data_IF_254951782703
#
_entry.id   IF_254951782703
#
_cell.length_a   1.000
_cell.length_b   1.000
_cell.length_c   1.000
_cell.angle_alpha   90.00
_cell.angle_beta   90.00
_cell.angle_gamma   90.00
#
_symmetry.space_group_name_H-M   'P 1'
#
loop_
_entity.id
_entity.type
_entity.pdbx_description
1 polymer ?
#
# COMPACT_ATOMS: atom_id res chain seq x y z
N UNK A 1 28.47 -12.46 -7.22
CA UNK A 1 27.74 -11.10 -6.72
C UNK A 1 26.12 -11.54 -8.37
N UNK A 2 25.32 -11.80 -7.43
CA UNK A 2 23.65 -11.83 -8.48
C UNK A 2 23.06 -10.39 -8.69
N UNK A 3 23.87 -10.12 -9.95
CA UNK A 3 23.47 -8.59 -10.02
C UNK A 3 21.85 -8.66 -10.50
N UNK A 4 20.86 -8.05 -9.74
CA UNK A 4 19.50 -8.39 -9.94
C UNK A 4 19.36 -6.56 -11.09
N UNK A 5 18.61 -6.82 -12.01
CA UNK A 5 17.75 -5.65 -12.59
C UNK A 5 16.89 -5.16 -12.27
N UNK A 6 16.70 -3.99 -12.20
CA UNK A 6 15.77 -3.19 -12.09
C UNK A 6 14.66 -2.27 -12.73
N UNK A 7 13.71 -3.03 -13.47
CA UNK A 7 12.67 -2.87 -14.47
C UNK A 7 11.58 -2.07 -13.98
N UNK A 8 11.45 -1.15 -14.54
CA UNK A 8 10.63 0.47 -14.30
C UNK A 8 9.63 -0.45 -15.28
N UNK A 9 8.34 -0.49 -15.07
CA UNK A 9 7.04 -0.47 -15.67
C UNK A 9 5.81 -0.04 -14.88
N UNK A 10 4.80 0.41 -15.84
CA UNK A 10 3.69 0.83 -15.85
C UNK A 10 2.36 -0.07 -15.17
N UNK A 11 1.58 0.02 -14.56
CA UNK A 11 0.29 -0.95 -13.93
C UNK A 11 -0.52 0.28 -13.71
N UNK A 12 -1.93 -0.11 -14.38
CA UNK A 12 -3.44 0.55 -14.00
C UNK A 12 -3.05 -0.02 -12.46
N UNK A 13 -3.82 1.90 -12.52
CA UNK A 13 -4.55 1.57 -10.88
C UNK A 13 -5.30 0.60 -10.09
N UNK A 14 -6.37 -0.08 -10.53
CA UNK A 14 -7.05 -1.37 -10.32
C UNK A 14 -5.87 -2.31 -9.68
N UNK A 15 -5.36 -2.41 -10.61
CA UNK A 15 -3.75 -3.85 -10.41
C UNK A 15 -3.36 -3.44 -9.46
N UNK A 16 -2.64 -2.17 -9.46
CA UNK A 16 -1.67 -1.74 -8.50
C UNK A 16 -2.22 -1.74 -7.12
N UNK A 17 -3.77 -1.73 -6.77
CA UNK A 17 -4.21 -1.85 -5.65
C UNK A 17 -4.24 -2.78 -4.99
N UNK A 18 -4.46 -4.27 -6.46
CA UNK A 18 -4.59 -5.00 -5.94
C UNK A 18 -3.11 -6.40 -5.10
N UNK A 19 -2.29 -5.64 -5.76
CA UNK A 19 -1.08 -6.01 -5.79
C UNK A 19 -0.14 -5.53 -3.67
N UNK A 20 -0.60 -4.09 -4.30
CA UNK A 20 -0.41 -3.59 -2.72
C UNK A 20 -1.24 -4.05 -1.57
N UNK A 21 -2.62 -4.60 -2.39
CA UNK A 21 -3.05 -5.61 -0.46
C UNK A 21 -2.79 -6.93 -0.71
N UNK A 22 -1.94 -7.18 -1.43
CA UNK A 22 -1.14 -8.71 -1.24
C UNK A 22 -2.20 -9.63 -2.33
N UNK A 23 -3.03 -9.26 -2.90
CA UNK A 23 -4.24 -10.62 -3.37
C UNK A 23 -3.57 -10.98 -4.71
N UNK A 24 -3.28 -9.91 -5.54
CA UNK A 24 -2.15 -9.93 -6.78
C UNK A 24 -0.71 -9.88 -6.33
N UNK A 25 -0.74 -11.70 -6.78
CA UNK A 25 0.87 -11.91 -6.46
C UNK A 25 1.79 -12.13 -7.47
N UNK A 26 1.44 -11.79 -8.58
CA UNK A 26 1.54 -12.52 -10.03
C UNK A 26 1.63 -11.03 -11.12
N UNK A 27 2.44 -10.93 -12.02
CA UNK A 27 2.31 -9.81 -13.18
C UNK A 27 2.38 -11.04 -14.57
N UNK A 28 1.40 -10.22 -15.88
CA UNK A 28 1.33 -11.04 -16.98
C UNK A 28 2.32 -9.89 -17.69
N UNK A 29 3.04 -10.33 -18.56
CA UNK A 29 3.91 -9.63 -19.52
C UNK A 29 4.66 -9.97 -20.21
N UNK A 30 4.28 -9.11 -21.49
CA UNK A 30 5.70 -9.69 -23.10
C UNK A 30 7.09 -10.03 -22.32
N UNK A 31 8.03 -10.83 -22.43
CA UNK A 31 8.91 -10.97 -21.82
C UNK A 31 10.45 -10.33 -22.61
N UNK A 32 10.41 -8.93 -23.05
CA UNK A 32 10.84 -8.37 -24.24
C UNK A 32 11.93 -8.02 -23.41
N UNK A 33 12.32 -7.55 -22.17
CA UNK A 33 13.36 -7.29 -21.16
C UNK A 33 13.95 -8.51 -20.43
N UNK A 34 14.22 -10.08 -20.98
CA UNK A 34 14.35 -11.23 -20.39
C UNK A 34 14.21 -11.06 -18.57
N UNK A 35 12.97 -11.08 -18.37
CA UNK A 35 13.01 -10.60 -16.67
C UNK A 35 13.13 -12.39 -16.09
N UNK A 36 14.20 -11.75 -14.98
CA UNK A 36 14.74 -13.09 -14.34
C UNK A 36 14.32 -12.98 -12.98
N UNK A 37 14.33 -14.36 -12.14
CA UNK A 37 14.06 -14.75 -10.54
C UNK A 37 15.25 -13.87 -10.18
N UNK A 38 14.87 -12.77 -9.25
CA UNK A 38 15.65 -12.28 -8.66
C UNK A 38 16.01 -10.99 -8.78
N UNK A 39 15.40 -10.20 -9.78
CA UNK A 39 14.85 -8.99 -10.60
C UNK A 39 13.87 -8.27 -9.73
N UNK A 40 13.70 -7.15 -9.76
CA UNK A 40 12.89 -6.33 -9.32
C UNK A 40 12.06 -5.61 -10.12
N UNK A 41 10.74 -5.51 -10.08
CA UNK A 41 9.78 -4.44 -10.99
C UNK A 41 9.70 -3.28 -10.18
N UNK A 42 9.78 -2.08 -10.37
CA UNK A 42 9.70 -0.74 -10.07
C UNK A 42 7.71 -0.61 -10.67
N UNK A 43 6.84 -1.23 -9.84
CA UNK A 43 5.56 -0.50 -10.41
C UNK A 43 5.23 0.86 -10.58
N UNK A 44 4.59 1.47 -11.47
CA UNK A 44 4.72 2.55 -11.07
C UNK A 44 3.26 2.91 -11.85
N UNK A 45 2.42 3.29 -10.64
CA UNK A 45 0.70 3.62 -10.77
C UNK A 45 0.17 4.59 -11.85
N UNK A 46 -0.31 4.15 -12.79
CA UNK A 46 -1.07 5.10 -13.53
C UNK A 46 -2.64 4.90 -13.71
N UNK A 47 -3.71 5.99 -14.04
CA UNK A 47 -4.88 6.26 -13.66
C UNK A 47 -5.59 5.70 -14.81
N UNK A 48 -7.17 6.13 -15.39
CA UNK A 48 -7.63 5.51 -16.01
C UNK A 48 -7.02 6.33 -17.54
N UNK A 49 -6.55 7.70 -17.28
CA UNK A 49 -6.31 8.30 -18.74
C UNK A 49 -4.82 8.31 -19.01
N UNK A 50 -4.25 7.08 -18.42
CA UNK A 50 -2.41 7.12 -18.63
C UNK A 50 -1.56 7.76 -17.87
N UNK A 51 -2.30 8.10 -17.33
CA UNK A 51 -1.35 9.55 -16.41
C UNK A 51 -0.57 8.82 -14.72
N UNK A 52 0.51 8.91 -14.61
CA UNK A 52 1.40 8.95 -13.81
C UNK A 52 0.42 9.72 -12.13
N UNK A 53 0.23 8.50 -11.50
CA UNK A 53 -0.44 9.12 -10.11
C UNK A 53 0.27 9.61 -8.81
N UNK A 54 2.03 9.45 -9.13
CA UNK A 54 2.95 9.71 -8.12
C UNK A 54 3.09 8.39 -7.29
N UNK A 55 2.23 7.19 -6.84
CA UNK A 55 2.78 6.17 -6.57
C UNK A 55 3.08 4.92 -7.09
N UNK A 56 4.28 4.67 -6.37
CA UNK A 56 5.12 3.68 -7.21
C UNK A 56 5.18 2.70 -5.71
N UNK A 57 5.69 1.10 -6.09
CA UNK A 57 6.02 -0.13 -5.43
C UNK A 57 7.42 -0.91 -6.05
N UNK A 58 8.63 -1.57 -5.45
CA UNK A 58 9.28 -2.18 -5.34
C UNK A 58 8.68 -3.74 -5.25
N UNK A 59 8.59 -4.61 -6.54
CA UNK A 59 8.40 -5.71 -6.07
C UNK A 59 9.36 -6.74 -6.97
N UNK A 60 10.10 -7.84 -6.00
CA UNK A 60 10.99 -8.48 -6.64
C UNK A 60 10.13 -9.75 -7.44
N UNK A 61 10.92 -10.50 -8.38
CA UNK A 61 10.34 -11.41 -8.97
C UNK A 61 10.77 -12.76 -8.49
N UNK A 62 10.10 -13.76 -7.82
CA UNK A 62 10.58 -15.00 -7.04
C UNK A 62 10.28 -16.11 -8.27
N UNK A 63 9.74 -16.37 -9.10
CA UNK A 63 9.63 -17.20 -10.07
C UNK A 63 8.90 -16.45 -11.62
N UNK A 64 9.36 -17.32 -12.95
CA UNK A 64 9.38 -16.66 -14.38
C UNK A 64 8.40 -18.14 -14.54
N UNK A 65 7.57 -18.20 -15.59
CA UNK A 65 6.80 -19.20 -15.76
C UNK A 65 6.65 -18.10 -17.27
N UNK A 66 7.43 -19.10 -18.29
CA UNK A 66 7.47 -18.57 -19.73
C UNK A 66 6.39 -19.20 -20.56
N UNK A 67 5.91 -18.55 -21.39
CA UNK A 67 4.78 -18.80 -22.73
C UNK A 67 4.92 -19.90 -23.77
N UNK A 68 4.21 -20.27 -24.60
CA UNK A 68 4.33 -21.59 -25.16
C UNK A 68 3.44 -22.42 -24.67
N UNK A 69 2.65 -22.05 -23.43
CA UNK A 69 2.20 -23.45 -22.88
C UNK A 69 1.16 -23.19 -21.70
N UNK A 70 0.26 -24.05 -21.25
CA UNK A 70 -1.01 -24.02 -20.22
C UNK A 70 -1.94 -22.61 -20.96
N UNK A 71 -1.87 -22.19 -22.24
CA UNK A 71 -2.75 -20.98 -22.41
C UNK A 71 -2.00 -19.83 -22.74
N UNK A 72 -1.13 -19.57 -22.42
CA UNK A 72 -0.30 -18.55 -22.31
C UNK A 72 0.79 -18.25 -23.89
N UNK A 73 0.56 -17.39 -24.45
CA UNK A 73 1.14 -17.32 -26.21
C UNK A 73 2.45 -17.25 -25.73
N UNK A 74 3.31 -17.44 -26.53
CA UNK A 74 4.71 -17.49 -27.23
C UNK A 74 5.32 -16.19 -26.95
N UNK A 75 6.19 -16.13 -26.35
CA UNK A 75 7.07 -14.48 -25.81
C UNK A 75 6.30 -13.72 -24.69
N UNK A 76 5.32 -14.12 -23.77
CA UNK A 76 4.67 -13.68 -22.85
C UNK A 76 4.88 -14.68 -21.51
N UNK A 77 5.50 -13.79 -20.43
CA UNK A 77 5.64 -14.90 -19.38
C UNK A 77 4.87 -14.34 -18.43
N UNK A 78 4.70 -15.30 -17.35
CA UNK A 78 3.98 -14.70 -15.95
C UNK A 78 4.82 -14.58 -14.46
N UNK A 79 4.90 -13.24 -14.36
CA UNK A 79 6.07 -13.13 -13.10
C UNK A 79 5.51 -13.13 -11.94
N UNK A 80 5.74 -13.75 -10.92
CA UNK A 80 4.98 -14.42 -9.70
C UNK A 80 6.12 -13.05 -8.86
N UNK A 81 5.66 -12.44 -7.51
CA UNK A 81 5.82 -11.15 -6.91
C UNK A 81 6.12 -11.73 -5.95
N UNK A 82 7.14 -11.18 -5.27
CA UNK A 82 7.08 -11.23 -3.66
C UNK A 82 6.12 -10.72 -3.17
N UNK A 83 5.24 -10.97 -2.20
CA UNK A 83 4.83 -10.61 -1.28
C UNK A 83 5.19 -8.85 -0.76
N UNK A 84 4.60 -7.57 -1.55
CA UNK A 84 5.44 -6.26 -1.52
C UNK A 84 4.92 -5.73 0.23
N UNK A 85 3.68 -5.99 0.41
CA UNK A 85 3.20 -5.30 1.69
C UNK A 85 3.13 -6.38 2.61
N UNK A 86 3.97 -6.66 3.53
CA UNK A 86 3.55 -7.49 5.10
C UNK A 86 2.15 -7.27 5.93
N UNK A 87 1.56 -7.83 5.26
CA UNK A 87 -0.12 -7.89 6.05
C UNK A 87 0.16 -7.51 7.69
N UNK A 88 1.58 -7.43 8.11
CA UNK A 88 2.17 -7.26 9.64
C UNK A 88 2.28 -5.42 8.96
N UNK A 89 2.15 -4.75 8.70
CA UNK A 89 2.59 -3.43 8.27
C UNK A 89 1.33 -2.97 8.24
N UNK A 90 -0.14 -3.44 6.87
CA UNK A 90 -1.30 -3.12 7.40
C UNK A 90 -1.60 -3.15 8.72
N UNK A 91 -1.40 -4.26 9.68
CA UNK A 91 -1.95 -4.21 10.54
C UNK A 91 -1.76 -3.58 11.48
N UNK A 92 -0.15 -3.02 12.12
CA UNK A 92 0.80 -2.04 12.18
C UNK A 92 -0.11 -0.58 12.17
N UNK A 93 -0.53 -0.14 10.96
CA UNK A 93 -0.82 1.17 10.60
C UNK A 93 -2.58 1.17 11.60
N UNK A 94 -3.05 0.09 11.72
CA UNK A 94 -4.68 -0.38 11.92
C UNK A 94 -4.36 -0.14 13.48
N UNK A 95 -2.99 -0.77 14.36
CA UNK A 95 -3.05 -0.46 15.64
C UNK A 95 -3.18 1.02 15.77
N UNK A 96 -2.44 1.39 14.79
CA UNK A 96 -1.32 2.67 15.41
C UNK A 96 -2.97 3.54 15.00
N UNK A 97 -3.29 3.69 14.31
CA UNK A 97 -4.50 4.32 14.30
C UNK A 97 -5.59 3.95 14.91
N UNK A 98 -5.61 3.12 16.12
CA UNK A 98 -6.69 3.01 16.52
C UNK A 98 -6.13 3.45 18.16
N UNK A 99 -4.95 3.09 18.61
CA UNK A 99 -4.42 3.68 19.67
C UNK A 99 -4.06 5.38 19.53
N UNK A 100 -4.18 6.04 18.33
CA UNK A 100 -3.94 7.22 18.23
C UNK A 100 -5.66 8.01 18.44
N UNK A 101 -6.57 6.92 17.94
CA UNK A 101 -7.89 7.09 18.13
C UNK A 101 -8.29 7.20 19.52
N UNK A 102 -8.14 6.49 20.41
CA UNK A 102 -8.23 6.24 21.74
C UNK A 102 -7.63 7.41 22.70
N UNK A 103 -5.88 7.69 22.50
CA UNK A 103 -5.89 8.89 23.08
C UNK A 103 -5.99 10.26 22.66
N UNK A 104 -6.81 10.57 21.31
CA UNK A 104 -7.93 11.72 21.01
C UNK A 104 -8.73 11.41 21.91
N UNK A 105 -9.56 10.34 22.14
CA UNK A 105 -11.10 10.40 22.92
C UNK A 105 -10.59 10.46 24.39
N UNK A 106 -9.94 9.86 25.06
CA UNK A 106 -9.04 10.01 26.12
C UNK A 106 -8.78 11.78 26.44
N UNK A 107 -8.32 12.55 26.11
CA UNK A 107 -7.66 13.71 25.90
C UNK A 107 -9.21 14.74 25.94
N UNK A 108 -9.86 14.64 24.86
CA UNK A 108 -11.18 14.94 24.71
C UNK A 108 -11.97 15.13 26.37
N UNK A 109 -12.09 13.42 26.51
CA UNK A 109 -12.70 13.10 28.13
C UNK A 109 -11.91 14.41 29.16
N UNK A 110 -10.85 14.92 28.94
CA UNK A 110 -10.13 15.38 30.25
C UNK A 110 -11.00 16.91 29.79
N UNK A 111 -11.12 17.50 28.75
CA UNK A 111 -11.82 18.79 28.72
C UNK A 111 -12.59 19.56 29.61
N UNK A 112 -13.96 18.95 30.05
CA UNK A 112 -14.61 19.37 31.38
C UNK A 112 -13.93 19.96 32.14
N UNK A 113 -12.86 18.69 32.98
CA UNK A 113 -12.46 18.95 33.93
C UNK A 113 -11.16 20.02 33.92
N UNK A 114 -10.52 20.10 33.13
CA UNK A 114 -9.05 21.11 32.97
C UNK A 114 -9.88 22.64 32.90
N UNK A 115 -11.19 22.72 32.17
CA UNK A 115 -11.87 24.21 32.39
C UNK A 115 -12.46 24.24 33.58
N UNK A 116 -13.22 23.17 34.05
CA UNK A 116 -13.25 23.45 35.39
C UNK A 116 -12.15 23.90 36.72
N UNK A 117 -11.32 23.53 36.60
CA UNK A 117 -9.88 23.59 37.21
C UNK A 117 -9.74 24.99 36.85
N UNK A 118 -10.02 26.21 35.62
CA UNK A 118 -9.67 27.47 35.00
C UNK A 118 -8.55 27.21 34.13
N UNK A 119 -8.17 26.40 33.95
CA UNK A 119 -7.48 25.88 32.74
C UNK A 119 -7.59 26.09 31.10
N UNK A 120 -7.27 26.61 30.45
CA UNK A 120 -7.29 26.20 29.29
C UNK A 120 -6.77 25.13 28.95
N UNK A 121 -8.01 24.69 27.65
CA UNK A 121 -7.45 23.36 26.15
C UNK A 121 -6.86 23.74 25.30
N UNK A 122 -6.42 24.88 25.40
CA UNK A 122 -6.09 25.37 23.40
C UNK A 122 -5.32 24.26 22.94
N UNK A 123 -4.38 24.10 23.25
CA UNK A 123 -3.11 23.18 22.73
C UNK A 123 -3.67 21.86 22.71
N UNK A 124 -4.21 21.22 23.55
CA UNK A 124 -5.05 20.01 23.61
C UNK A 124 -5.74 19.36 22.98
N UNK A 125 -6.84 20.41 22.38
CA UNK A 125 -7.97 20.58 21.13
C UNK A 125 -7.23 20.73 19.79
N UNK A 126 -6.10 21.47 19.61
CA UNK A 126 -5.56 21.82 18.29
C UNK A 126 -4.62 20.01 18.50
N UNK A 127 -3.88 19.50 19.67
CA UNK A 127 -3.27 18.12 18.93
C UNK A 127 -4.36 17.31 18.71
N UNK A 128 -5.69 17.24 19.22
CA UNK A 128 -6.44 16.29 19.02
C UNK A 128 -7.10 16.94 17.57
N UNK A 129 -7.25 17.55 17.26
CA UNK A 129 -7.68 17.83 16.18
C UNK A 129 -6.63 17.37 14.75
N UNK A 130 -5.08 17.60 15.50
CA UNK A 130 -4.33 17.46 14.39
C UNK A 130 -4.38 15.49 14.33
N UNK A 131 -4.48 14.82 15.51
CA UNK A 131 -4.39 13.45 15.39
C UNK A 131 -5.80 12.95 14.87
N UNK A 132 -6.89 13.69 14.97
CA UNK A 132 -8.42 13.39 14.26
C UNK A 132 -7.65 13.15 12.79
N UNK A 133 -7.60 14.03 12.02
CA UNK A 133 -6.89 14.29 10.55
C UNK A 133 -5.83 13.11 10.01
N UNK A 134 -5.03 12.46 10.83
CA UNK A 134 -3.89 11.29 10.79
C UNK A 134 -5.24 10.39 10.75
N UNK A 135 -6.03 9.92 11.54
CA UNK A 135 -6.80 8.97 11.61
C UNK A 135 -7.39 8.75 10.47
N UNK A 136 -7.97 9.70 9.87
CA UNK A 136 -8.93 9.69 8.44
C UNK A 136 -7.81 9.48 7.56
N UNK A 137 -6.65 9.63 7.60
CA UNK A 137 -5.97 9.79 6.37
C UNK A 137 -5.78 8.11 6.57
N UNK A 138 -5.22 7.62 7.68
CA UNK A 138 -5.26 5.87 7.92
C UNK A 138 -6.15 5.51 7.56
N UNK A 139 -7.29 5.23 8.02
CA UNK A 139 -8.88 4.94 7.35
C UNK A 139 -8.95 4.75 6.29
N UNK A 140 -8.70 6.32 5.29
CA UNK A 140 -9.00 6.52 3.69
C UNK A 140 -7.79 5.24 3.46
N UNK A 141 -6.77 5.43 3.66
CA UNK A 141 -5.89 3.79 3.05
C UNK A 141 -5.94 2.78 3.42
N UNK A 142 -6.39 2.26 5.09
CA UNK A 142 -6.76 1.16 5.31
C UNK A 142 -8.51 0.65 4.46
N UNK A 143 -9.23 1.57 4.30
CA UNK A 143 -10.51 1.18 3.38
C UNK A 143 -9.81 0.53 2.28
N UNK A 144 -9.27 1.51 1.04
CA UNK A 144 -8.71 1.37 -0.16
C UNK A 144 -7.94 -0.06 0.08
N UNK A 145 -7.40 -0.25 0.58
CA UNK A 145 -6.59 -1.96 0.85
C UNK A 145 -7.56 -2.90 1.58
N UNK A 146 -8.35 -2.53 2.32
CA UNK A 146 -9.63 -3.54 2.69
C UNK A 146 -10.72 -4.13 1.56
N UNK A 147 -10.98 -2.90 0.84
CA UNK A 147 -12.25 -3.36 0.41
C UNK A 147 -12.14 -4.45 -1.02
N UNK A 148 -11.09 -5.34 -0.90
CA UNK A 148 -11.22 -6.28 -1.97
C UNK A 148 -10.78 -7.95 -0.97
N UNK A 149 -11.38 -7.53 0.31
CA UNK A 149 -11.65 -8.57 1.34
C UNK A 149 -13.28 -9.66 1.32
N UNK A 150 -14.00 -9.02 0.87
CA UNK A 150 -15.20 -9.10 0.34
C UNK A 150 -15.78 -10.31 -0.11
#
# INVERSE_FOLDING_TARGET
MNNFTLHEVKIQSVHFTEILAGRKTHEVRLNDRNYQVGDCLNLKEIDDNGDYTGQEMNSQITHVLEGGQYGLAEGWCVLSLANTTPMQGIRLIGYLRDRLQENCDCTEAAYPLIEKAGCTTDDAKRTVEAGRCWVDEANHFLKKIGEGVA
#
